data_IF_571070504335
#
_entry.id   IF_571070504335
#
_cell.length_a   1.000
_cell.length_b   1.000
_cell.length_c   1.000
_cell.angle_alpha   90.00
_cell.angle_beta   90.00
_cell.angle_gamma   90.00
#
_symmetry.space_group_name_H-M   'P 1'
#
loop_
_entity.id
_entity.type
_entity.pdbx_description
1 polymer ?
#
# COMPACT_ATOMS: atom_id res chain seq x y z
N UNK A 1 10.97 -8.16 -3.45
CA UNK A 1 10.27 -6.99 -3.47
C UNK A 1 8.75 -7.07 -3.64
N UNK A 2 8.24 -7.22 -4.94
CA UNK A 2 7.18 -7.04 -5.07
C UNK A 2 6.17 -8.42 -4.58
N UNK A 3 6.74 -9.32 -4.58
CA UNK A 3 6.49 -10.92 -4.35
C UNK A 3 5.89 -10.93 -2.79
N UNK A 4 6.86 -10.53 -1.83
CA UNK A 4 6.63 -10.63 -0.23
C UNK A 4 5.30 -9.72 -0.69
N UNK A 5 5.44 -8.14 -0.87
CA UNK A 5 3.82 -7.20 -0.65
C UNK A 5 2.62 -8.01 -1.38
N UNK A 6 2.90 -9.33 -2.16
CA UNK A 6 2.05 -9.78 -2.97
C UNK A 6 1.25 -10.37 -1.68
N UNK A 7 2.22 -11.03 -1.33
CA UNK A 7 1.74 -12.00 -0.24
C UNK A 7 0.99 -11.20 1.13
N UNK A 8 1.82 -9.88 1.08
CA UNK A 8 0.53 -9.12 2.62
C UNK A 8 -0.13 -9.07 2.15
N UNK A 9 -0.35 -8.27 0.56
CA UNK A 9 -1.83 -8.25 0.73
C UNK A 9 -2.76 -9.15 0.40
N UNK A 10 -2.27 -10.29 -0.19
CA UNK A 10 -3.36 -11.20 -0.27
C UNK A 10 -3.78 -12.01 0.99
N UNK A 11 -2.86 -11.77 1.90
CA UNK A 11 -3.32 -12.39 3.65
C UNK A 11 -3.81 -11.21 4.27
N UNK A 12 -4.16 -10.25 3.89
CA UNK A 12 -5.20 -9.23 4.69
C UNK A 12 -6.30 -10.05 4.89
N UNK A 13 -7.33 -9.92 6.18
CA UNK A 13 -8.25 -10.19 6.34
C UNK A 13 -9.33 -10.12 5.62
N UNK A 14 -9.57 -8.83 5.10
CA UNK A 14 -11.06 -8.07 4.66
C UNK A 14 -10.51 -8.43 3.08
N UNK A 15 -9.35 -8.38 2.75
CA UNK A 15 -9.39 -9.12 1.25
C UNK A 15 -9.15 -10.54 0.86
N UNK A 16 -9.51 -11.78 1.98
CA UNK A 16 -9.49 -12.57 2.21
C UNK A 16 -11.03 -12.89 1.74
N UNK A 17 -11.39 -12.07 3.00
CA UNK A 17 -13.27 -12.22 3.20
C UNK A 17 -14.10 -11.15 2.29
N UNK A 18 -13.02 -10.58 1.25
CA UNK A 18 -14.03 -9.53 0.87
C UNK A 18 -15.90 -9.92 0.68
N UNK A 19 -16.09 -11.19 -0.24
CA UNK A 19 -17.45 -11.62 -0.72
C UNK A 19 -17.93 -11.70 0.53
N UNK A 20 -17.51 -12.32 1.62
CA UNK A 20 -18.55 -12.37 2.58
C UNK A 20 -18.68 -10.84 3.31
N UNK A 21 -18.17 -10.40 3.46
CA UNK A 21 -18.50 -8.42 3.62
C UNK A 21 -19.70 -8.16 3.04
N UNK A 22 -19.38 -8.53 1.71
CA UNK A 22 -20.49 -7.90 0.89
C UNK A 22 -21.73 -8.72 1.13
N UNK A 23 -21.45 -10.14 1.52
CA UNK A 23 -22.91 -10.44 1.60
C UNK A 23 -23.42 -10.13 2.93
N UNK A 24 -22.37 -10.05 4.09
CA UNK A 24 -23.31 -9.14 5.19
C UNK A 24 -24.26 -7.94 5.06
N UNK A 25 -23.26 -7.16 4.13
CA UNK A 25 -23.62 -5.90 3.63
C UNK A 25 -25.31 -6.36 2.94
N UNK A 26 -25.02 -7.04 1.70
CA UNK A 26 -26.12 -7.41 1.27
C UNK A 26 -27.67 -7.96 2.40
N UNK A 27 -27.29 -8.70 3.61
CA UNK A 27 -28.45 -9.43 4.16
C UNK A 27 -29.16 -8.09 4.67
N UNK A 28 -27.79 -6.90 5.50
CA UNK A 28 -28.46 -5.55 5.92
C UNK A 28 -28.98 -4.99 4.96
N UNK A 29 -28.94 -4.74 3.93
CA UNK A 29 -29.71 -3.70 3.47
C UNK A 29 -31.07 -4.77 3.00
N UNK A 30 -31.59 -5.87 2.81
CA UNK A 30 -32.54 -6.45 2.23
C UNK A 30 -33.03 -6.79 3.84
N UNK A 31 -32.77 -5.98 5.34
CA UNK A 31 -33.21 -6.23 6.50
C UNK A 31 -33.41 -7.72 6.88
N UNK A 32 -32.21 -8.93 6.42
CA UNK A 32 -32.36 -10.29 6.41
C UNK A 32 -31.61 -10.32 7.76
N UNK A 33 -30.68 -9.59 8.33
CA UNK A 33 -30.11 -9.32 9.67
C UNK A 33 -30.65 -8.48 10.75
N UNK A 34 -30.59 -8.51 11.99
CA UNK A 34 -30.63 -7.17 13.11
C UNK A 34 -29.31 -6.59 13.02
N UNK A 35 -29.53 -5.44 13.56
CA UNK A 35 -28.17 -4.55 13.57
C UNK A 35 -27.44 -4.88 14.63
N UNK A 36 -27.76 -5.35 16.10
CA UNK A 36 -26.96 -6.12 16.53
C UNK A 36 -26.21 -7.56 15.92
N UNK A 37 -26.65 -7.94 15.74
CA UNK A 37 -26.39 -9.25 14.67
C UNK A 37 -25.23 -8.88 13.37
N UNK A 38 -25.45 -7.97 12.75
CA UNK A 38 -24.69 -7.36 11.54
C UNK A 38 -23.26 -6.45 12.90
N UNK A 39 -23.91 -5.77 13.70
CA UNK A 39 -22.54 -5.83 14.05
C UNK A 39 -21.80 -6.76 15.15
N UNK A 40 -21.77 -8.09 15.01
CA UNK A 40 -21.49 -9.36 15.73
C UNK A 40 -21.04 -9.99 14.45
N UNK A 41 -21.23 -9.85 13.78
CA UNK A 41 -20.52 -10.37 12.61
C UNK A 41 -19.30 -9.46 11.10
N UNK A 42 -19.57 -8.38 11.56
CA UNK A 42 -18.25 -7.19 11.61
C UNK A 42 -17.45 -7.34 12.09
N UNK A 43 -17.34 -7.59 13.84
CA UNK A 43 -16.72 -7.72 14.57
C UNK A 43 -14.96 -7.86 14.25
N UNK A 44 -15.21 -9.22 13.49
CA UNK A 44 -13.75 -9.42 12.89
C UNK A 44 -12.67 -9.18 12.05
N UNK A 45 -13.81 -8.21 11.49
CA UNK A 45 -13.38 -7.21 10.33
C UNK A 45 -13.06 -5.90 10.87
N UNK A 46 -13.56 -5.45 11.98
CA UNK A 46 -12.93 -3.99 12.78
C UNK A 46 -11.66 -4.77 13.70
N UNK A 47 -11.31 -6.07 13.91
CA UNK A 47 -10.50 -6.12 14.98
C UNK A 47 -8.68 -5.99 14.17
N UNK A 48 -9.29 -6.91 12.65
CA UNK A 48 -8.08 -6.73 11.71
C UNK A 48 -7.86 -5.49 10.72
N UNK A 49 -8.84 -4.98 10.76
CA UNK A 49 -8.46 -3.63 10.42
C UNK A 49 -7.47 -2.43 9.87
N UNK A 50 -6.83 -1.92 11.17
CA UNK A 50 -5.58 -2.10 11.22
C UNK A 50 -4.31 -2.66 10.67
N UNK A 51 -4.50 -3.62 11.05
CA UNK A 51 -3.25 -4.93 10.42
C UNK A 51 -3.58 -5.27 8.80
N UNK A 52 -4.63 -5.54 8.39
CA UNK A 52 -5.32 -5.25 7.14
C UNK A 52 -4.55 -3.79 6.41
N UNK A 53 -5.00 -3.06 6.94
CA UNK A 53 -4.55 -1.52 6.42
C UNK A 53 -3.06 -1.77 6.15
N UNK A 54 -2.08 -2.11 7.06
CA UNK A 54 -0.87 -2.19 7.04
C UNK A 54 -0.23 -3.12 6.11
N UNK A 55 -0.55 -4.21 5.72
CA UNK A 55 -0.76 -4.87 4.82
C UNK A 55 -0.79 -4.42 3.18
N UNK A 56 -1.87 -4.08 2.98
CA UNK A 56 -2.09 -3.05 2.17
C UNK A 56 -0.87 -2.25 1.67
N UNK A 57 -0.90 -1.09 2.48
CA UNK A 57 -0.09 -0.11 2.34
C UNK A 57 1.59 -1.02 2.03
N UNK A 58 2.17 -2.27 3.17
CA UNK A 58 3.09 -2.80 2.42
C UNK A 58 3.08 -3.26 1.22
N UNK A 59 2.15 -3.59 0.60
CA UNK A 59 1.86 -3.67 -0.82
C UNK A 59 2.76 -2.68 -1.67
N UNK A 60 1.71 -1.31 -1.68
CA UNK A 60 1.86 -0.48 -2.76
C UNK A 60 3.02 0.26 -2.20
N UNK A 61 3.64 0.19 -0.82
CA UNK A 61 4.96 0.89 -0.68
C UNK A 61 5.74 -0.39 -1.38
N UNK A 62 6.06 -1.41 -1.56
CA UNK A 62 6.72 -2.43 -2.34
C UNK A 62 6.78 -2.04 -3.68
N UNK A 63 5.68 -1.89 -4.43
CA UNK A 63 5.23 -1.81 -5.77
C UNK A 63 5.70 -0.49 -6.08
N UNK A 64 5.50 0.85 -5.68
CA UNK A 64 6.01 2.27 -6.01
C UNK A 64 7.63 2.00 -6.00
N UNK A 65 8.09 1.46 -5.22
CA UNK A 65 9.79 1.29 -4.47
C UNK A 65 10.34 0.53 -5.94
N UNK A 66 9.48 -0.17 -6.57
CA UNK A 66 10.48 -1.41 -7.71
C UNK A 66 9.87 -0.95 -8.58
N UNK A 67 8.63 0.27 -9.26
CA UNK A 67 8.89 1.16 -10.24
C UNK A 67 9.81 2.02 -10.01
N UNK A 68 10.42 2.95 -9.17
CA UNK A 68 10.76 3.81 -9.00
C UNK A 68 12.29 3.19 -8.99
N UNK A 69 12.80 2.10 -8.84
CA UNK A 69 14.10 1.40 -9.45
C UNK A 69 14.14 1.04 -10.93
N UNK A 70 13.43 0.73 -11.08
CA UNK A 70 13.14 0.22 -12.91
C UNK A 70 13.50 1.19 -13.70
N UNK A 71 12.89 3.06 -12.92
CA UNK A 71 13.15 3.66 -13.71
C UNK A 71 14.35 5.06 -12.95
N UNK A 72 15.43 3.71 -12.52
CA UNK A 72 16.84 3.90 -11.92
C UNK A 72 16.54 5.55 -10.68
N UNK A 73 15.80 5.64 -9.84
CA UNK A 73 15.70 6.27 -9.12
C UNK A 73 16.48 5.61 -7.94
N UNK A 74 16.54 6.51 -6.71
CA UNK A 74 16.97 6.54 -5.66
C UNK A 74 15.96 6.30 -4.33
N UNK A 75 15.99 5.06 -4.10
CA UNK A 75 15.12 4.88 -3.26
C UNK A 75 15.79 4.77 -1.23
N UNK A 76 16.51 4.64 -1.70
CA UNK A 76 17.04 4.41 0.05
C UNK A 76 17.08 5.58 0.23
N UNK A 77 17.37 6.05 1.69
CA UNK A 77 17.36 7.64 2.49
C UNK A 77 18.95 7.93 2.68
N UNK A 78 19.19 9.06 2.16
CA UNK A 78 20.45 9.76 2.69
C UNK A 78 21.15 9.30 3.94
N UNK A 79 22.12 8.94 4.50
CA UNK A 79 22.80 9.01 6.18
C UNK A 79 23.60 10.41 6.61
N UNK A 80 24.44 10.69 5.63
CA UNK A 80 25.25 11.69 5.42
C UNK A 80 24.81 12.84 5.51
N UNK A 81 25.55 13.83 6.26
CA UNK A 81 25.25 15.32 6.64
C UNK A 81 25.64 15.93 5.40
N UNK A 82 26.95 15.82 4.70
CA UNK A 82 26.73 16.46 3.17
C UNK A 82 25.96 15.92 2.44
N UNK A 83 25.32 15.01 2.55
CA UNK A 83 24.02 14.81 1.73
C UNK A 83 22.62 15.24 1.86
N UNK A 84 22.49 15.89 3.02
CA UNK A 84 21.64 16.38 3.43
C UNK A 84 20.67 17.10 2.65
N UNK A 85 21.36 18.17 1.79
CA UNK A 85 20.28 18.77 0.81
C UNK A 85 20.20 18.09 -0.30
N UNK A 86 20.31 16.50 -0.93
CA UNK A 86 19.90 15.64 -1.51
C UNK A 86 18.30 14.94 -0.76
N UNK A 87 19.15 14.54 0.74
CA UNK A 87 17.72 14.18 1.45
C UNK A 87 16.26 15.02 1.44
N UNK A 88 16.60 16.25 1.47
CA UNK A 88 15.84 17.14 2.00
C UNK A 88 15.05 17.57 0.07
N UNK A 89 15.50 17.46 -1.07
CA UNK A 89 15.41 16.71 -2.49
C UNK A 89 14.53 15.65 -2.48
N UNK A 90 15.04 14.82 -2.03
CA UNK A 90 14.19 13.09 -2.14
C UNK A 90 12.99 13.21 -1.31
N UNK A 91 12.76 14.15 -0.22
CA UNK A 91 11.09 14.47 0.39
C UNK A 91 10.29 14.93 -0.24
N UNK A 92 11.05 15.32 -1.62
CA UNK A 92 10.08 16.45 -2.73
C UNK A 92 9.38 15.68 -3.81
N UNK A 93 10.83 15.08 -4.29
CA UNK A 93 10.78 14.61 -5.38
C UNK A 93 11.86 13.20 -5.91
N UNK A 94 11.56 12.66 -6.85
CA UNK A 94 12.60 11.17 -7.30
C UNK A 94 14.09 11.77 -7.22
N UNK A 95 15.42 11.15 -7.06
CA UNK A 95 16.27 11.33 -7.57
C UNK A 95 16.72 10.41 -8.39
N UNK A 96 17.51 10.59 -9.43
CA UNK A 96 18.07 9.35 -10.62
C UNK A 96 19.06 8.99 -10.43
N UNK A 97 19.45 7.72 -10.25
CA UNK A 97 20.51 7.22 -9.65
C UNK A 97 22.18 7.77 -10.02
N UNK A 98 21.96 8.53 -11.48
CA UNK A 98 23.31 8.82 -11.87
C UNK A 98 23.94 10.24 -11.09
N UNK A 99 23.34 10.85 -10.13
CA UNK A 99 23.47 11.35 -8.85
C UNK A 99 25.07 10.13 -8.16
N UNK A 100 24.88 9.12 -7.97
CA UNK A 100 25.89 8.41 -7.04
C UNK A 100 27.06 8.57 -7.89
N UNK A 101 27.41 8.63 -9.10
CA UNK A 101 28.17 8.75 -10.02
C UNK A 101 29.07 10.53 -9.56
N UNK A 102 27.94 11.49 -9.67
CA UNK A 102 28.19 12.76 -10.22
C UNK A 102 28.47 13.31 -8.88
N UNK A 103 27.84 12.75 -7.90
CA UNK A 103 28.23 13.40 -6.25
C UNK A 103 29.39 13.06 -5.56
N UNK A 104 30.23 11.61 -6.31
CA UNK A 104 30.23 10.40 -5.51
C UNK A 104 30.25 9.71 -4.26
N UNK A 105 28.72 9.25 -4.23
CA UNK A 105 28.50 9.26 -3.32
C UNK A 105 28.68 7.69 -3.34
N UNK A 106 29.44 7.02 -1.82
CA UNK A 106 29.41 5.57 -1.37
C UNK A 106 28.32 5.05 -0.49
N UNK A 107 28.16 3.55 -0.50
CA UNK A 107 27.21 3.14 -0.14
C UNK A 107 26.76 3.25 1.46
N UNK A 108 28.08 3.36 2.53
CA UNK A 108 28.02 3.77 3.66
C UNK A 108 27.69 5.38 4.05
N UNK A 109 27.36 6.16 2.66
CA UNK A 109 26.64 7.46 3.23
C UNK A 109 25.25 7.27 2.60
N UNK A 110 24.27 5.83 2.23
CA UNK A 110 22.76 5.55 2.15
C UNK A 110 22.57 4.78 4.00
N UNK A 111 21.38 5.37 3.99
CA UNK A 111 20.51 4.52 5.16
C UNK A 111 20.15 3.21 4.41
N UNK A 112 20.44 2.00 5.80
CA UNK A 112 19.40 0.95 4.99
C UNK A 112 17.53 1.55 5.16
N UNK A 113 17.37 2.16 5.98
CA UNK A 113 16.05 2.69 5.48
C UNK A 113 15.74 3.49 4.28
N UNK A 114 14.27 3.01 3.57
CA UNK A 114 13.88 3.75 2.28
C UNK A 114 12.75 4.62 2.21
N UNK A 115 12.75 5.58 1.20
CA UNK A 115 11.59 6.52 1.84
C UNK A 115 9.89 5.64 1.54
N UNK A 116 9.64 6.42 2.33
CA UNK A 116 7.93 6.05 3.27
C UNK A 116 6.97 5.87 2.03
N UNK A 117 6.05 5.49 2.27
CA UNK A 117 4.77 5.70 1.34
C UNK A 117 4.38 7.30 1.52
N UNK A 118 4.52 7.72 2.27
CA UNK A 118 3.69 9.02 2.76
C UNK A 118 4.63 9.91 1.65
N UNK A 119 5.91 9.92 0.94
CA UNK A 119 6.95 10.85 0.49
C UNK A 119 6.53 10.20 -1.18
N UNK A 120 6.35 8.85 -0.97
CA UNK A 120 5.58 8.12 -2.43
C UNK A 120 4.09 8.60 -3.28
N UNK A 121 3.31 9.12 -2.61
CA UNK A 121 2.25 9.64 -2.87
C UNK A 121 1.82 11.12 -3.29
N UNK A 122 3.08 11.55 -3.20
CA UNK A 122 2.62 13.10 -3.41
C UNK A 122 2.88 13.05 -4.80
N UNK A 123 2.43 14.24 -5.76
CA UNK A 123 2.34 14.15 -7.14
C UNK A 123 3.79 14.10 -8.07
N UNK A 124 4.79 14.45 -7.19
CA UNK A 124 6.55 14.84 -8.01
C UNK A 124 6.73 12.75 -8.00
N UNK A 125 5.84 12.75 -7.41
CA UNK A 125 6.67 10.61 -7.11
C UNK A 125 5.56 10.06 -8.53
N UNK A 126 4.30 10.66 -8.02
CA UNK A 126 3.04 9.84 -9.09
C UNK A 126 3.75 10.36 -10.55
N UNK A 127 4.40 11.09 -10.69
CA UNK A 127 4.66 11.87 -12.43
C UNK A 127 5.55 10.69 -12.92
N UNK A 128 6.07 9.73 -11.96
CA UNK A 128 7.10 8.57 -12.10
C UNK A 128 6.39 7.27 -12.17
N UNK A 129 5.75 7.39 -10.59
CA UNK A 129 4.87 6.04 -10.59
C UNK A 129 3.50 5.65 -11.33
N UNK A 130 3.06 6.75 -11.60
CA UNK A 130 2.03 6.81 -12.30
C UNK A 130 0.36 5.68 -11.92
N UNK A 131 0.45 5.42 -10.49
CA UNK A 131 -0.98 5.06 -10.26
C UNK A 131 -2.37 5.59 -11.04
N UNK A 132 -3.11 4.79 -10.70
CA UNK A 132 -4.23 5.23 -11.52
C UNK A 132 -5.28 6.23 -10.37
N UNK A 133 -5.70 7.17 -10.82
CA UNK A 133 -6.11 8.23 -10.02
C UNK A 133 -6.84 7.59 -9.15
N UNK A 134 -7.69 6.55 -9.38
CA UNK A 134 -8.63 5.84 -8.41
C UNK A 134 -8.14 4.77 -7.52
N UNK A 135 -7.00 4.28 -7.88
CA UNK A 135 -6.03 3.55 -6.95
C UNK A 135 -5.27 4.25 -5.83
N UNK A 136 -4.74 5.82 -6.32
CA UNK A 136 -4.51 6.49 -5.63
C UNK A 136 -4.89 7.11 -4.71
N UNK A 137 -6.45 7.54 -5.19
CA UNK A 137 -6.95 7.87 -3.73
C UNK A 137 -7.24 6.94 -2.62
N UNK A 138 -7.58 5.81 -3.06
CA UNK A 138 -7.96 4.45 -2.03
C UNK A 138 -6.32 4.62 -1.21
N UNK A 139 -5.48 4.56 -1.48
CA UNK A 139 -4.10 4.31 -1.35
C UNK A 139 -3.44 5.52 -0.18
N UNK A 140 -3.99 6.58 -0.79
CA UNK A 140 -4.12 7.65 0.23
C UNK A 140 -4.72 7.72 1.57
N UNK A 141 -6.01 7.15 1.35
CA UNK A 141 -7.19 7.16 2.63
C UNK A 141 -6.71 6.16 3.46
N UNK A 142 -6.37 4.77 3.37
CA UNK A 142 -5.93 3.54 4.07
C UNK A 142 -4.52 4.14 4.48
N UNK A 143 -3.61 4.86 4.04
CA UNK A 143 -2.51 5.54 4.51
C UNK A 143 -2.67 6.17 5.89
N UNK A 144 -3.62 7.10 5.68
CA UNK A 144 -3.90 8.17 6.45
C UNK A 144 -4.72 8.33 7.58
N UNK A 145 -5.60 6.85 7.26
CA UNK A 145 -6.45 6.40 8.29
C UNK A 145 -5.40 5.43 9.34
N UNK A 146 -4.53 4.56 8.54
CA UNK A 146 -2.90 4.19 9.20
C UNK A 146 -2.84 4.64 10.32
N UNK A 147 -2.38 6.40 10.35
CA UNK A 147 -1.78 7.00 11.06
C UNK A 147 -2.37 8.21 12.08
N UNK A 148 -4.02 7.68 12.08
CA UNK A 148 -5.04 8.57 12.81
C UNK A 148 -5.35 7.47 13.85
N UNK A 149 -4.90 6.47 13.62
CA UNK A 149 -5.12 5.44 14.99
C UNK A 149 -5.07 5.63 16.28
N UNK A 150 -4.25 7.04 16.82
CA UNK A 150 -4.20 7.56 18.08
C UNK A 150 -5.68 8.56 18.25
N UNK A 151 -6.35 8.37 17.86
CA UNK A 151 -7.38 9.66 17.68
C UNK A 151 -8.71 8.65 17.42
N UNK A 152 -9.15 7.63 17.26
CA UNK A 152 -10.41 7.45 17.05
C UNK A 152 -11.41 6.47 17.92
N UNK A 153 -12.42 7.46 18.35
CA UNK A 153 -12.53 7.25 19.78
C UNK A 153 -13.68 6.02 19.91
N UNK A 154 -13.68 5.35 18.45
CA UNK A 154 -14.71 4.50 17.78
C UNK A 154 -15.14 3.98 16.23
N UNK A 155 -14.87 2.47 16.82
CA UNK A 155 -14.32 1.77 15.36
C UNK A 155 -15.56 1.24 14.96
N UNK A 156 -16.98 1.52 15.44
CA UNK A 156 -18.17 1.38 14.87
C UNK A 156 -18.96 2.77 13.57
N UNK A 157 -18.37 2.12 12.68
CA UNK A 157 -18.53 3.02 11.01
C UNK A 157 -18.22 2.72 9.86
N UNK A 158 -17.31 1.72 9.58
CA UNK A 158 -16.78 2.43 8.29
C UNK A 158 -16.84 1.13 7.29
N UNK A 159 -17.83 0.12 7.32
CA UNK A 159 -17.46 -0.90 6.30
C UNK A 159 -18.73 -0.48 5.57
N UNK A 160 -18.53 0.29 4.35
CA UNK A 160 -20.00 0.09 3.81
C UNK A 160 -19.77 0.06 2.42
N UNK A 161 -20.60 0.29 1.61
CA UNK A 161 -20.26 -0.10 -0.20
C UNK A 161 -19.00 0.83 -1.16
N UNK A 162 -19.11 1.64 -0.49
CA UNK A 162 -17.73 2.25 -1.04
C UNK A 162 -16.31 1.47 -0.48
N UNK A 163 -16.90 1.02 0.76
CA UNK A 163 -15.36 0.26 1.16
C UNK A 163 -15.35 -0.86 0.50
N UNK A 164 -16.20 -1.62 -0.35
CA UNK A 164 -16.08 -2.74 -0.90
C UNK A 164 -15.69 -2.42 -1.99
N UNK A 165 -16.10 -1.54 -2.82
CA UNK A 165 -15.71 -1.42 -4.05
C UNK A 165 -14.34 -0.71 -4.06
N UNK A 166 -14.16 -0.39 -3.56
CA UNK A 166 -12.74 0.10 -3.72
C UNK A 166 -11.84 -0.73 -2.84
N UNK A 167 -11.75 -1.52 -2.23
CA UNK A 167 -11.14 -3.49 -1.84
C UNK A 167 -11.43 -3.83 -3.28
N UNK A 168 -12.18 -4.15 -3.89
CA UNK A 168 -12.20 -4.65 -5.20
C UNK A 168 -11.22 -4.23 -6.13
N UNK A 169 -11.63 -2.91 -6.35
CA UNK A 169 -10.78 -1.94 -7.01
C UNK A 169 -9.21 -2.36 -7.13
N UNK A 170 -8.92 -2.24 -5.33
CA UNK A 170 -7.62 -2.91 -5.13
C UNK A 170 -6.93 -4.08 -5.64
N UNK A 171 -8.37 -5.37 -5.56
CA UNK A 171 -7.65 -6.59 -5.60
C UNK A 171 -7.53 -6.52 -7.33
N UNK A 172 -8.56 -5.67 -8.36
CA UNK A 172 -8.34 -6.37 -9.70
C UNK A 172 -6.80 -5.00 -9.88
N UNK A 173 -6.17 -4.09 -9.62
CA UNK A 173 -5.23 -3.51 -9.68
C UNK A 173 -3.98 -4.59 -9.37
N UNK A 174 -4.02 -5.48 -8.41
CA UNK A 174 -3.58 -6.34 -7.67
C UNK A 174 -3.07 -7.34 -8.75
N UNK A 175 -3.98 -8.15 -9.16
CA UNK A 175 -3.98 -9.55 -9.62
C UNK A 175 -3.44 -9.72 -10.54
N UNK A 176 -2.75 -8.95 -11.38
CA UNK A 176 -2.37 -8.88 -13.08
C UNK A 176 -0.49 -8.92 -12.54
N UNK A 177 -0.23 -8.40 -11.07
CA UNK A 177 1.11 -8.98 -10.62
C UNK A 177 1.32 -10.21 -9.76
N UNK A 178 0.20 -10.28 -9.68
CA UNK A 178 0.37 -12.05 -8.62
C UNK A 178 0.25 -12.99 -9.54
N UNK A 179 -0.22 -12.68 -11.14
CA UNK A 179 -0.31 -13.86 -12.22
C UNK A 179 1.60 -13.95 -12.67
N UNK A 180 2.14 -12.40 -13.11
CA UNK A 180 3.37 -12.56 -13.32
C UNK A 180 4.34 -13.40 -12.71
N UNK A 181 4.06 -12.81 -11.34
CA UNK A 181 5.32 -13.50 -9.97
C UNK A 181 4.38 -14.95 -10.05
N UNK A 182 3.67 -15.87 -10.19
CA UNK A 182 3.47 -16.86 -10.22
C UNK A 182 4.12 -17.67 -11.58
N UNK A 183 4.04 -17.28 -12.09
CA UNK A 183 4.53 -17.60 -14.01
C UNK A 183 6.20 -17.20 -13.86
N UNK A 184 6.98 -16.08 -12.92
CA UNK A 184 8.18 -16.06 -12.80
C UNK A 184 8.41 -17.53 -11.85
N UNK A 185 8.02 -17.78 -11.00
CA UNK A 185 8.11 -18.86 -10.24
C UNK A 185 8.49 -20.42 -10.94
N UNK A 186 7.29 -20.20 -11.62
CA UNK A 186 7.13 -21.79 -12.56
C UNK A 186 8.29 -21.77 -13.62
N UNK A 187 8.51 -20.67 -13.93
CA UNK A 187 10.42 -20.48 -14.97
C UNK A 187 11.65 -20.85 -14.04
N UNK A 188 11.42 -20.77 -13.04
CA UNK A 188 12.76 -20.79 -12.77
C UNK A 188 12.84 -22.18 -12.00
N UNK A 189 12.17 -22.85 -12.02
CA UNK A 189 12.11 -24.60 -11.73
C UNK A 189 12.19 -25.33 -12.48
N UNK A 190 12.28 -24.96 -14.02
CA UNK A 190 12.16 -25.70 -14.95
C UNK A 190 14.03 -25.62 -15.31
#
# INVERSE_FOLDING_TARGET
MIVFGLEEFKHAYIIQNLDQLEALLDKKDRGEIGLEEFGQALAPFMFDDLSDAIRICVFFENYMKAILMSERMIVHQFSSERLKPLGKRQSKRPIVNRYFVKCHIEPREMSEQTIGMGTMLNNKYQEVIKLPEDVLAIVREINSSRNELHFRPSIAGEYGRSTVADLRRLNEFVEPWLQKAVEASKASRG
#
